data_IF_236023293420
#
_entry.id   IF_236023293420
#
_cell.length_a   1.000
_cell.length_b   1.000
_cell.length_c   1.000
_cell.angle_alpha   90.00
_cell.angle_beta   90.00
_cell.angle_gamma   90.00
#
_symmetry.space_group_name_H-M   'P 1'
#
loop_
_entity.id
_entity.type
_entity.pdbx_description
1 polymer ?
#
# COMPACT_ATOMS: atom_id res chain seq x y z
N UNK A 1 -7.86 -9.51 -11.39
CA UNK A 1 -6.41 -9.09 -10.86
C UNK A 1 -6.37 -9.95 -9.17
N UNK A 2 -5.20 -10.09 -9.01
CA UNK A 2 -4.76 -11.56 -7.69
C UNK A 2 -2.87 -11.24 -8.01
N UNK A 3 -2.99 -12.22 -7.15
CA UNK A 3 -1.40 -13.17 -7.22
C UNK A 3 -1.64 -14.63 -6.72
N UNK A 4 -0.49 -14.99 -6.44
CA UNK A 4 -0.01 -16.39 -6.08
C UNK A 4 1.70 -15.90 -5.45
N UNK A 5 1.49 -16.70 -4.45
CA UNK A 5 2.73 -16.26 -3.46
C UNK A 5 3.21 -18.42 -3.11
N UNK A 6 4.32 -18.43 -3.34
CA UNK A 6 5.39 -19.76 -2.93
C UNK A 6 6.06 -19.38 -1.99
N UNK A 7 6.16 -20.47 -0.72
CA UNK A 7 6.79 -20.48 0.75
C UNK A 7 7.41 -22.07 0.57
N UNK A 8 8.22 -22.42 1.22
CA UNK A 8 9.21 -23.16 1.87
C UNK A 8 8.87 -23.01 3.42
N UNK A 9 8.18 -23.76 3.66
CA UNK A 9 7.65 -23.72 5.53
C UNK A 9 8.87 -24.64 6.23
N UNK A 10 9.45 -24.26 6.74
CA UNK A 10 10.87 -25.34 7.38
C UNK A 10 10.27 -25.88 9.00
N UNK A 11 9.52 -25.19 9.44
CA UNK A 11 8.67 -25.31 11.08
C UNK A 11 7.37 -25.30 10.81
N UNK A 12 7.09 -25.69 11.89
CA UNK A 12 5.10 -25.87 11.71
C UNK A 12 4.95 -23.83 11.71
N UNK A 13 4.14 -23.30 11.00
CA UNK A 13 4.51 -21.51 10.87
C UNK A 13 2.97 -21.12 10.76
N UNK A 14 2.43 -19.98 11.10
CA UNK A 14 1.26 -19.42 11.56
C UNK A 14 1.39 -17.97 10.82
N UNK A 15 0.96 -17.86 9.81
CA UNK A 15 0.72 -17.00 8.78
C UNK A 15 -0.54 -15.75 8.59
N UNK A 16 0.19 -14.22 8.90
CA UNK A 16 -1.21 -13.63 8.38
C UNK A 16 -1.00 -13.26 6.73
N UNK A 17 -1.80 -13.10 6.04
CA UNK A 17 -1.91 -12.55 4.77
C UNK A 17 -2.91 -11.06 4.39
N UNK A 18 -2.37 -10.31 3.82
CA UNK A 18 -3.30 -9.32 3.33
C UNK A 18 -2.96 -8.79 1.82
N UNK A 19 -3.99 -10.11 1.08
CA UNK A 19 -3.56 -9.72 -0.36
C UNK A 19 -5.08 -9.71 -1.17
N UNK A 20 -5.78 -9.87 -0.75
CA UNK A 20 -7.46 -9.55 -0.95
C UNK A 20 -7.68 -8.13 -1.30
N UNK A 21 -8.56 -7.49 -2.35
CA UNK A 21 -9.15 -6.21 -2.60
C UNK A 21 -9.69 -6.21 -1.33
N UNK A 22 -9.42 -5.06 -0.42
CA UNK A 22 -10.09 -4.08 0.51
C UNK A 22 -11.86 -4.14 0.79
N UNK A 23 -12.31 -4.43 1.39
CA UNK A 23 -13.79 -4.31 0.63
C UNK A 23 -14.71 -2.80 0.22
N UNK A 24 -13.43 -1.97 0.57
CA UNK A 24 -14.21 -0.81 0.11
C UNK A 24 -13.53 -0.66 -1.56
N UNK A 25 -12.89 -1.21 -2.17
CA UNK A 25 -12.49 -1.14 -3.26
C UNK A 25 -13.21 -1.19 -4.49
N UNK A 26 -14.88 -1.91 -4.00
CA UNK A 26 -15.59 -2.09 -5.17
C UNK A 26 -16.41 -3.06 -4.95
N UNK A 27 -17.30 -3.57 -5.73
CA UNK A 27 -17.94 -4.84 -5.88
C UNK A 27 -17.35 -6.32 -6.34
N UNK A 28 -17.30 -6.51 -5.33
CA UNK A 28 -16.88 -8.14 -6.16
C UNK A 28 -17.39 -8.81 -6.41
N UNK A 29 -17.35 -9.31 -7.79
CA UNK A 29 -18.36 -10.36 -8.70
C UNK A 29 -17.84 -11.27 -9.08
N UNK A 30 -16.69 -11.98 -8.39
CA UNK A 30 -16.23 -13.20 -8.56
C UNK A 30 -14.89 -13.60 -7.27
N UNK A 31 -14.54 -14.20 -6.20
CA UNK A 31 -13.23 -14.04 -5.85
C UNK A 31 -13.31 -15.29 -5.69
N UNK A 32 -11.83 -16.14 -5.56
CA UNK A 32 -11.18 -17.28 -5.14
C UNK A 32 -10.08 -16.94 -4.30
N UNK A 33 -10.02 -17.47 -3.08
CA UNK A 33 -8.81 -17.69 -2.29
C UNK A 33 -9.02 -19.09 -2.46
N UNK A 34 -7.15 -19.56 -2.32
CA UNK A 34 -6.73 -20.77 -1.92
C UNK A 34 -5.22 -20.72 -1.58
N UNK A 35 -5.69 -21.56 -0.40
CA UNK A 35 -4.68 -21.99 0.94
C UNK A 35 -4.15 -23.20 0.69
N UNK A 36 -3.19 -23.92 -0.09
CA UNK A 36 -2.74 -25.51 0.20
C UNK A 36 -1.53 -25.71 0.66
N UNK A 37 -1.25 -26.43 1.24
CA UNK A 37 0.63 -27.25 1.62
C UNK A 37 0.47 -28.30 0.97
N UNK A 38 1.59 -28.57 0.31
CA UNK A 38 1.99 -29.99 -0.80
C UNK A 38 0.92 -30.28 -1.78
N UNK A 39 0.42 -29.17 -1.84
CA UNK A 39 -0.85 -29.44 -2.99
C UNK A 39 -2.63 -29.57 -2.24
N UNK A 40 -2.26 -29.95 -0.90
CA UNK A 40 -3.52 -30.04 0.17
C UNK A 40 -4.44 -28.94 0.40
N UNK A 41 -5.45 -28.80 0.61
CA UNK A 41 -6.25 -27.43 1.06
C UNK A 41 -5.63 -27.43 2.61
N UNK A 42 -5.39 -26.14 3.14
CA UNK A 42 -5.22 -25.89 4.15
C UNK A 42 -6.15 -25.79 4.94
N UNK A 43 -6.84 -26.36 6.03
CA UNK A 43 -7.97 -26.58 7.11
C UNK A 43 -7.64 -24.64 8.01
N UNK A 44 -8.95 -24.33 8.86
CA UNK A 44 -9.01 -23.49 9.82
C UNK A 44 -8.46 -22.08 9.03
N UNK A 45 -8.94 -21.64 7.78
CA UNK A 45 -8.45 -20.19 7.75
C UNK A 45 -9.60 -19.05 8.01
N UNK A 46 -9.25 -18.17 8.83
CA UNK A 46 -9.84 -17.30 8.81
C UNK A 46 -9.96 -15.77 8.78
N UNK A 47 -10.64 -14.96 7.79
CA UNK A 47 -10.99 -13.65 7.44
C UNK A 47 -11.15 -12.61 8.60
N UNK A 48 -10.48 -11.77 9.06
CA UNK A 48 -10.24 -10.63 10.15
C UNK A 48 -10.46 -9.12 9.19
N UNK A 49 -11.07 -8.20 10.12
CA UNK A 49 -11.43 -7.04 8.91
C UNK A 49 -10.83 -5.94 9.90
N UNK A 50 -9.51 -5.80 8.91
CA UNK A 50 -8.56 -4.17 9.29
C UNK A 50 -9.53 -3.12 8.91
N UNK A 51 -8.61 -1.93 9.39
CA UNK A 51 -9.19 -0.36 9.05
C UNK A 51 -9.42 -0.40 7.67
N UNK A 52 -10.24 0.41 7.20
CA UNK A 52 -10.55 1.08 5.58
C UNK A 52 -10.42 -0.61 4.80
N UNK A 53 -11.23 -1.25 5.69
CA UNK A 53 -11.70 -2.80 4.95
C UNK A 53 -10.75 -3.41 4.10
N UNK A 54 -9.32 -3.36 5.13
CA UNK A 54 -8.48 -4.20 4.91
C UNK A 54 -9.21 -5.55 5.41
N UNK A 55 -8.64 -6.62 4.67
CA UNK A 55 -8.94 -8.29 5.19
C UNK A 55 -7.75 -8.75 5.24
N UNK A 56 -7.40 -9.59 6.28
CA UNK A 56 -6.45 -10.23 6.97
C UNK A 56 -7.06 -11.61 7.15
N UNK A 57 -6.53 -12.52 6.20
CA UNK A 57 -6.20 -14.08 6.67
C UNK A 57 -5.40 -14.76 7.30
N UNK A 58 -5.62 -15.50 8.58
CA UNK A 58 -4.95 -15.88 9.51
C UNK A 58 -5.30 -17.71 8.89
N UNK A 59 -3.88 -18.14 8.83
CA UNK A 59 -3.80 -19.49 8.82
C UNK A 59 -2.80 -20.26 9.75
N UNK A 60 -2.81 -21.61 10.21
CA UNK A 60 -1.44 -22.12 10.27
C UNK A 60 -1.47 -23.80 9.89
N UNK A 61 -0.19 -24.01 8.93
CA UNK A 61 0.39 -25.15 8.78
C UNK A 61 1.99 -25.84 8.91
N UNK A 62 2.05 -27.21 8.77
CA UNK A 62 3.41 -27.48 8.81
C UNK A 62 4.47 -27.18 7.97
N UNK A 63 5.21 -28.05 8.03
CA UNK A 63 6.52 -28.10 6.88
C UNK A 63 6.09 -28.56 5.65
N UNK A 64 6.53 -27.47 4.45
CA UNK A 64 6.40 -28.07 3.59
C UNK A 64 6.37 -26.94 2.63
N UNK A 65 5.58 -26.91 0.65
CA UNK A 65 5.50 -26.54 0.36
C UNK A 65 4.26 -25.32 0.31
N UNK A 66 3.80 -24.36 0.85
CA UNK A 66 2.85 -23.64 1.04
C UNK A 66 2.44 -22.66 -0.16
N UNK A 67 1.56 -23.21 -0.88
CA UNK A 67 0.82 -21.98 -1.95
C UNK A 67 -0.18 -21.02 -1.38
N UNK A 68 -0.10 -19.70 -2.32
CA UNK A 68 -1.55 -18.54 -1.57
C UNK A 68 -1.73 -18.22 -2.57
N UNK A 69 -3.20 -18.45 -3.23
CA UNK A 69 -2.97 -17.54 -4.25
C UNK A 69 -4.74 -17.29 -4.11
N UNK A 70 -4.81 -15.76 -4.57
CA UNK A 70 -6.06 -15.47 -4.63
C UNK A 70 -6.06 -14.77 -6.00
N UNK A 71 -7.68 -14.11 -6.40
CA UNK A 71 -8.07 -13.77 -7.56
C UNK A 71 -9.71 -13.79 -7.15
N UNK A 72 -9.48 -11.95 -7.45
CA UNK A 72 -10.81 -11.47 -7.75
C UNK A 72 -11.01 -10.82 -9.16
N UNK A 73 -12.01 -10.89 -9.22
CA UNK A 73 -12.90 -9.67 -10.24
C UNK A 73 -13.75 -8.78 -10.00
N UNK A 74 -13.47 -7.71 -9.50
CA UNK A 74 -14.09 -6.20 -9.16
C UNK A 74 -15.34 -5.82 -10.80
N UNK A 75 -16.57 -5.57 -10.27
CA UNK A 75 -17.07 -4.80 -11.06
C UNK A 75 -17.02 -3.01 -11.23
N UNK A 76 -17.42 -2.74 -12.50
CA UNK A 76 -16.87 -1.39 -12.31
C UNK A 76 -17.30 -0.45 -11.14
N UNK A 77 -16.88 0.18 -10.32
CA UNK A 77 -16.84 0.96 -9.41
C UNK A 77 -17.73 1.87 -10.19
N UNK A 78 -18.93 2.48 -9.46
CA UNK A 78 -19.61 3.63 -10.21
C UNK A 78 -18.72 5.14 -10.39
N UNK A 79 -18.26 5.39 -11.53
CA UNK A 79 -18.07 6.56 -11.94
C UNK A 79 -18.46 7.72 -11.26
N UNK A 80 -17.98 8.51 -10.32
CA UNK A 80 -18.45 9.66 -9.76
C UNK A 80 -18.68 9.16 -7.87
N UNK A 81 -17.57 8.14 -7.38
CA UNK A 81 -17.86 8.57 -5.48
C UNK A 81 -17.59 9.77 -5.21
N UNK A 82 -18.69 10.53 -5.07
CA UNK A 82 -18.57 11.92 -4.49
C UNK A 82 -17.62 11.61 -3.28
N UNK A 83 -16.53 12.78 -3.18
CA UNK A 83 -16.09 13.15 -2.14
C UNK A 83 -17.52 13.51 -1.42
N UNK A 84 -17.81 12.96 -0.51
CA UNK A 84 -19.03 13.04 0.43
C UNK A 84 -18.13 12.78 2.03
N UNK A 85 -19.10 13.54 2.77
CA UNK A 85 -18.54 12.43 4.36
C UNK A 85 -19.28 11.43 4.51
N UNK A 86 -18.48 10.58 5.17
CA UNK A 86 -18.65 9.03 5.13
C UNK A 86 -19.82 9.28 6.47
N UNK A 87 -20.86 8.56 6.72
CA UNK A 87 -21.76 8.39 6.99
C UNK A 87 -21.89 6.78 7.70
N UNK A 88 -21.27 5.97 8.28
CA UNK A 88 -20.68 5.26 8.89
C UNK A 88 -20.25 4.81 10.58
N UNK A 89 -20.78 3.80 11.03
CA UNK A 89 -20.72 4.07 12.56
C UNK A 89 -19.09 3.12 13.21
N UNK A 90 -18.41 2.82 11.93
CA UNK A 90 -17.14 1.88 12.61
C UNK A 90 -15.77 2.28 12.40
N UNK A 91 -15.73 3.22 11.51
CA UNK A 91 -14.61 4.40 11.02
C UNK A 91 -13.90 5.23 12.23
N UNK A 92 -12.86 4.73 12.22
CA UNK A 92 -11.72 5.75 13.30
C UNK A 92 -12.19 7.01 12.87
N UNK A 93 -12.64 7.97 14.38
CA UNK A 93 -12.62 9.12 14.19
C UNK A 93 -11.81 9.93 13.34
N UNK A 94 -11.68 10.48 12.65
CA UNK A 94 -11.27 11.25 11.53
C UNK A 94 -10.17 12.27 12.22
N UNK A 95 -10.08 12.70 12.99
CA UNK A 95 -9.26 13.10 13.82
C UNK A 95 -7.98 12.84 14.33
N UNK A 96 -7.94 10.93 15.15
CA UNK A 96 -7.47 10.06 15.54
C UNK A 96 -6.81 9.88 14.34
N UNK A 97 -7.20 9.18 13.38
CA UNK A 97 -6.55 8.96 11.85
C UNK A 97 -5.77 9.64 11.90
N UNK A 98 -5.95 10.88 11.98
CA UNK A 98 -4.91 12.10 11.28
C UNK A 98 -3.55 12.44 12.11
N UNK A 99 -4.09 12.48 12.95
CA UNK A 99 -2.93 12.34 14.53
C UNK A 99 -2.15 10.72 14.57
N UNK A 100 -2.48 10.07 13.93
CA UNK A 100 -1.70 8.61 13.77
C UNK A 100 -0.77 8.88 12.52
N UNK A 101 -1.81 9.21 11.19
CA UNK A 101 -0.94 9.40 10.13
C UNK A 101 0.23 10.55 10.54
N UNK A 102 0.26 11.35 11.34
CA UNK A 102 1.11 12.65 11.39
C UNK A 102 2.41 11.70 12.22
N UNK A 103 2.42 10.61 12.71
CA UNK A 103 3.63 10.10 13.69
C UNK A 103 4.66 9.49 13.04
N UNK A 104 5.73 9.47 13.59
CA UNK A 104 6.68 8.24 12.69
C UNK A 104 6.33 6.98 12.90
N UNK A 105 6.66 6.24 11.92
CA UNK A 105 6.67 4.77 11.85
C UNK A 105 7.99 4.03 11.39
N UNK A 106 8.20 3.03 11.50
CA UNK A 106 8.99 1.78 11.43
C UNK A 106 9.92 2.50 10.16
N UNK A 107 9.28 2.36 9.19
CA UNK A 107 10.38 2.93 7.90
C UNK A 107 10.28 4.41 7.55
N UNK A 108 9.49 5.56 8.28
CA UNK A 108 8.81 6.60 8.04
C UNK A 108 9.25 7.30 9.18
N UNK A 109 10.82 8.03 9.68
CA UNK A 109 11.16 8.68 10.62
C UNK A 109 11.15 9.81 9.97
N UNK A 110 9.69 10.49 10.24
CA UNK A 110 9.55 12.24 9.72
C UNK A 110 10.02 13.01 10.76
N UNK A 111 10.09 12.26 11.83
CA UNK A 111 10.94 13.08 13.15
C UNK A 111 12.18 13.54 12.38
N UNK A 112 12.67 12.73 12.35
CA UNK A 112 14.17 12.87 11.66
C UNK A 112 14.68 14.32 10.11
N UNK A 113 13.27 13.82 9.54
CA UNK A 113 13.49 15.11 8.68
C UNK A 113 12.67 16.26 8.27
N UNK A 114 12.31 16.66 9.52
CA UNK A 114 11.89 17.95 9.53
C UNK A 114 12.41 19.05 9.43
N UNK A 115 13.68 19.13 9.58
CA UNK A 115 14.97 20.03 9.42
C UNK A 115 14.77 20.09 7.77
N UNK A 116 15.05 19.07 7.26
CA UNK A 116 15.51 18.70 5.64
C UNK A 116 14.43 19.37 4.96
N UNK A 117 13.02 18.78 5.36
CA UNK A 117 11.78 19.05 4.73
C UNK A 117 11.34 20.16 4.57
N UNK A 118 11.73 21.20 5.72
CA UNK A 118 11.72 22.84 5.83
C UNK A 118 12.52 23.54 4.87
N UNK A 119 13.52 23.22 4.57
CA UNK A 119 14.55 23.63 4.01
C UNK A 119 14.09 23.53 2.50
N UNK A 120 13.87 21.68 1.82
CA UNK A 120 13.53 21.65 0.33
C UNK A 120 12.15 22.12 -0.12
N UNK A 121 11.13 22.62 1.07
CA UNK A 121 9.98 22.69 0.54
C UNK A 121 9.58 24.13 1.72
N UNK A 122 10.12 25.03 1.18
CA UNK A 122 10.24 26.68 1.38
C UNK A 122 8.42 27.09 1.11
N UNK A 123 8.41 27.55 1.81
CA UNK A 123 6.65 27.80 2.11
C UNK A 123 5.33 26.95 2.37
N UNK A 124 6.00 26.03 2.37
CA UNK A 124 4.82 24.85 2.69
C UNK A 124 3.90 24.94 3.50
N UNK A 125 3.81 25.46 4.72
CA UNK A 125 2.79 25.61 5.89
C UNK A 125 2.03 26.99 5.62
N UNK A 126 2.19 27.62 4.35
CA UNK A 126 1.08 28.66 3.96
C UNK A 126 0.72 27.96 2.58
N UNK A 127 1.04 26.61 1.71
CA UNK A 127 0.70 25.98 1.22
C UNK A 127 -1.07 25.70 1.01
N UNK A 128 -1.73 25.19 0.65
CA UNK A 128 -2.49 24.22 0.59
C UNK A 128 -1.68 22.75 0.70
N UNK A 129 -2.16 22.17 1.46
CA UNK A 129 -1.78 20.55 1.63
C UNK A 129 -1.57 19.77 0.77
N UNK A 130 -2.69 19.70 -0.01
CA UNK A 130 -2.25 18.75 -1.71
C UNK A 130 -1.27 18.80 -2.16
N UNK A 131 -1.23 20.55 -2.91
CA UNK A 131 -0.22 20.91 -3.49
C UNK A 131 0.90 21.04 -2.83
N UNK A 132 1.49 21.20 -1.90
CA UNK A 132 2.79 20.71 -1.14
C UNK A 132 2.75 19.29 -1.00
N UNK A 133 1.75 18.61 -0.81
CA UNK A 133 1.95 16.88 -1.16
C UNK A 133 2.21 16.45 -2.60
N UNK A 134 1.54 16.93 -3.36
CA UNK A 134 2.11 16.85 -5.03
C UNK A 134 3.41 17.65 -5.18
N UNK A 135 3.95 18.20 -4.47
CA UNK A 135 5.83 18.85 -4.84
C UNK A 135 6.11 17.77 -4.11
N UNK A 136 6.22 17.25 -3.25
CA UNK A 136 6.90 16.61 -2.21
C UNK A 136 6.70 15.03 -3.26
N UNK A 137 5.70 14.62 -3.84
CA UNK A 137 5.60 13.22 -4.90
C UNK A 137 6.22 13.60 -5.67
N UNK A 138 6.69 14.71 -6.67
CA UNK A 138 7.10 14.94 -7.98
C UNK A 138 8.46 14.95 -7.53
N UNK A 139 9.25 15.48 -6.66
CA UNK A 139 10.45 15.93 -5.99
C UNK A 139 11.03 14.22 -5.66
N UNK A 140 10.29 13.40 -4.75
CA UNK A 140 10.49 12.20 -4.70
C UNK A 140 11.06 11.50 -6.23
N UNK A 141 10.05 11.43 -7.06
CA UNK A 141 10.33 11.08 -8.19
C UNK A 141 11.27 11.51 -9.30
N UNK A 142 11.75 12.70 -9.06
CA UNK A 142 12.49 13.47 -9.69
C UNK A 142 14.10 12.81 -9.23
N UNK A 143 13.96 12.73 -7.98
CA UNK A 143 14.91 12.35 -7.30
C UNK A 143 15.67 11.15 -6.96
N UNK A 144 14.55 10.01 -6.55
CA UNK A 144 15.11 8.81 -6.92
C UNK A 144 15.42 7.69 -8.16
N UNK A 145 16.38 6.51 -8.45
CA UNK A 145 16.30 6.00 -9.51
C UNK A 145 15.74 5.17 -8.56
N UNK A 146 14.71 4.50 -9.53
CA UNK A 146 13.67 2.89 -9.47
C UNK A 146 14.64 1.55 -10.18
N UNK A 147 15.39 1.15 -8.99
CA UNK A 147 15.88 0.22 -9.32
C UNK A 147 15.99 -1.24 -8.66
N UNK A 148 15.17 -2.29 -9.02
CA UNK A 148 14.94 -3.63 -8.47
C UNK A 148 16.52 -3.91 -8.03
N UNK A 149 16.11 -4.70 -6.71
CA UNK A 149 17.23 -4.98 -5.76
C UNK A 149 18.19 -4.23 -5.19
N UNK A 150 17.82 -2.51 -5.55
CA UNK A 150 19.01 -1.64 -4.55
C UNK A 150 18.28 -1.25 -3.38
N UNK A 151 17.06 -1.86 -2.75
CA UNK A 151 16.14 -2.21 -1.64
C UNK A 151 16.42 -2.92 -1.31
N UNK A 152 16.83 -3.33 0.49
CA UNK A 152 16.57 -4.28 1.56
C UNK A 152 15.50 -4.15 2.48
N UNK A 153 14.75 -5.17 2.86
CA UNK A 153 13.65 -5.24 3.46
C UNK A 153 13.76 -4.27 5.03
N UNK A 154 14.73 -3.71 5.18
CA UNK A 154 15.17 -3.41 6.98
C UNK A 154 15.20 -1.70 6.23
N UNK A 155 15.33 -1.45 4.77
CA UNK A 155 15.58 -0.26 4.52
C UNK A 155 14.21 1.34 4.79
N UNK A 156 14.62 2.37 5.43
CA UNK A 156 14.06 3.63 5.56
C UNK A 156 13.80 4.32 5.09
N UNK A 157 12.68 5.37 4.62
CA UNK A 157 12.70 6.70 4.30
C UNK A 157 14.07 7.60 4.01
N UNK A 158 14.91 7.42 5.45
CA UNK A 158 16.29 8.13 5.64
C UNK A 158 17.55 7.33 4.70
N UNK A 159 17.36 5.93 4.61
CA UNK A 159 18.02 5.16 4.16
C UNK A 159 17.63 5.30 2.69
N UNK A 160 16.61 5.34 1.92
CA UNK A 160 16.24 5.41 0.47
C UNK A 160 16.67 7.11 0.70
N UNK A 161 16.87 8.36 1.26
CA UNK A 161 16.74 9.52 0.91
C UNK A 161 18.95 9.73 0.70
N UNK A 162 19.39 8.56 1.72
CA UNK A 162 20.65 8.59 1.41
C UNK A 162 21.53 8.04 0.03
N UNK A 163 20.93 6.67 -0.30
CA UNK A 163 20.90 6.21 -1.30
C UNK A 163 20.42 6.95 -2.68
N UNK A 164 19.55 7.47 -2.45
CA UNK A 164 18.71 7.64 -3.80
C UNK A 164 18.49 6.98 -4.58
N UNK A 165 18.52 5.91 -4.58
CA UNK A 165 17.34 4.62 -5.38
C UNK A 165 16.22 3.98 -4.55
N UNK A 166 15.60 3.18 -5.25
CA UNK A 166 14.60 1.90 -4.15
C UNK A 166 13.79 1.33 -5.47
N UNK A 167 12.68 0.57 -4.59
CA UNK A 167 11.30 0.30 -5.10
C UNK A 167 9.90 1.14 -4.74
N UNK A 168 8.87 0.72 -5.17
CA UNK A 168 7.66 1.74 -4.95
C UNK A 168 6.97 1.74 -3.82
N UNK A 169 7.65 0.97 -2.80
CA UNK A 169 7.93 0.80 -1.27
C UNK A 169 8.60 1.86 -0.84
N UNK A 170 9.97 2.38 -1.37
CA UNK A 170 10.57 3.24 -0.91
C UNK A 170 10.12 4.45 -1.13
N UNK A 171 10.31 4.74 -2.33
CA UNK A 171 9.39 6.13 -2.91
C UNK A 171 8.11 6.47 -2.13
N UNK A 172 7.04 5.25 -1.80
CA UNK A 172 6.37 5.60 -0.34
C UNK A 172 6.70 6.19 0.75
N UNK A 173 7.68 5.38 1.22
CA UNK A 173 8.35 5.40 2.72
C UNK A 173 8.45 6.97 2.57
N UNK A 174 9.37 7.64 1.42
CA UNK A 174 9.95 8.57 1.83
C UNK A 174 8.82 10.00 1.46
N UNK A 175 7.95 9.51 0.34
CA UNK A 175 6.80 10.49 -0.10
C UNK A 175 6.10 10.88 1.43
N UNK A 176 5.56 9.83 2.58
CA UNK A 176 4.58 9.81 3.72
C UNK A 176 6.01 10.28 4.52
N UNK A 177 7.43 10.22 4.57
CA UNK A 177 8.31 11.18 5.65
C UNK A 177 8.36 12.53 5.69
N UNK A 178 8.52 12.83 4.25
CA UNK A 178 8.38 14.21 4.26
C UNK A 178 7.07 14.59 4.56
N UNK A 179 5.84 14.05 3.54
CA UNK A 179 4.94 15.26 3.86
C UNK A 179 4.47 15.30 5.91
N UNK A 180 4.54 13.84 6.37
CA UNK A 180 4.51 13.97 7.75
C UNK A 180 5.63 15.10 8.53
N UNK A 181 6.56 15.38 7.91
CA UNK A 181 7.37 16.48 8.69
C UNK A 181 7.15 17.37 8.22
N UNK A 182 6.13 18.03 7.29
CA UNK A 182 5.70 19.16 7.01
C UNK A 182 4.47 19.34 7.69
N UNK A 183 3.63 18.00 8.50
CA UNK A 183 2.20 18.43 9.07
C UNK A 183 1.42 17.54 8.48
N UNK A 184 1.21 17.14 7.32
CA UNK A 184 0.73 16.54 6.65
C UNK A 184 -0.13 15.43 6.79
N UNK A 185 -0.81 14.78 7.12
CA UNK A 185 -0.93 13.59 7.19
C UNK A 185 -0.86 12.16 6.17
N UNK A 186 -0.16 11.39 6.32
CA UNK A 186 0.32 10.66 5.24
C UNK A 186 0.18 9.17 5.79
N UNK A 187 -0.33 7.95 5.05
CA UNK A 187 -0.17 6.65 5.19
C UNK A 187 0.36 5.89 3.93
N UNK A 188 0.61 4.61 4.18
CA UNK A 188 0.80 4.03 2.77
C UNK A 188 -0.68 3.30 2.40
N UNK A 189 -0.67 2.93 1.15
CA UNK A 189 -1.37 2.09 0.80
C UNK A 189 -0.94 0.73 -0.34
N UNK A 190 -1.07 -0.54 0.32
CA UNK A 190 -0.68 -1.07 -0.82
C UNK A 190 -1.69 -1.98 -1.50
N UNK A 191 -1.86 -1.91 -3.29
CA UNK A 191 -2.57 -1.72 -4.14
C UNK A 191 -2.35 -2.64 -5.25
N UNK A 192 -3.21 -3.76 -5.72
CA UNK A 192 -3.33 -4.02 -7.28
C UNK A 192 -3.01 -2.87 -8.00
N UNK A 193 -2.39 -2.57 -9.10
CA UNK A 193 -1.76 -1.40 -10.19
C UNK A 193 -2.13 -1.61 -11.69
N UNK A 194 -3.45 -2.17 -12.36
CA UNK A 194 -3.65 -2.31 -13.66
C UNK A 194 -2.42 -0.97 -14.40
N UNK A 195 -2.02 -1.46 -15.32
CA UNK A 195 -1.10 -0.90 -15.89
C UNK A 195 0.68 -0.82 -15.44
N UNK A 196 1.11 -1.20 -14.47
CA UNK A 196 2.23 -1.18 -14.20
C UNK A 196 2.94 -3.26 -14.52
N UNK A 197 4.64 -2.35 -14.94
CA UNK A 197 5.30 -3.17 -15.84
C UNK A 197 6.33 -3.32 -15.51
N UNK A 198 7.04 -4.42 -14.71
CA UNK A 198 6.62 -5.69 -14.63
C UNK A 198 5.32 -5.67 -13.67
N UNK A 199 4.51 -6.96 -13.82
CA UNK A 199 3.01 -6.76 -12.86
C UNK A 199 4.11 -6.94 -11.31
N UNK A 200 3.33 -6.20 -10.69
CA UNK A 200 3.80 -6.57 -8.55
C UNK A 200 3.28 -6.23 -7.78
N UNK A 201 2.90 -6.44 -6.80
CA UNK A 201 2.14 -5.58 -5.92
C UNK A 201 2.95 -4.27 -5.96
N UNK A 202 2.13 -3.08 -5.59
CA UNK A 202 2.45 -1.89 -5.52
C UNK A 202 2.05 -1.06 -4.20
N UNK A 203 2.86 0.33 -4.31
CA UNK A 203 2.98 0.60 -2.68
C UNK A 203 2.80 2.26 -3.14
N UNK A 204 1.78 2.90 -3.02
CA UNK A 204 1.71 4.33 -2.43
C UNK A 204 1.23 5.10 -1.35
N UNK A 205 1.69 6.24 -1.73
CA UNK A 205 1.16 7.00 -0.23
C UNK A 205 -0.78 7.28 -0.56
N UNK A 206 -1.23 7.53 0.62
CA UNK A 206 -2.11 8.43 0.48
C UNK A 206 -1.92 9.64 1.79
N UNK A 207 -2.49 10.81 1.43
CA UNK A 207 -2.39 11.80 2.44
C UNK A 207 -4.02 12.09 2.45
N UNK A 208 -4.08 12.74 3.61
CA UNK A 208 -5.43 13.21 3.91
C UNK A 208 -5.56 14.54 4.01
N UNK A 209 -6.39 15.08 3.01
CA UNK A 209 -7.03 16.61 3.07
C UNK A 209 -8.27 16.99 2.76
N UNK A 210 -9.16 17.65 4.14
CA UNK A 210 -9.96 18.51 4.32
C UNK A 210 -11.34 16.75 3.96
N UNK A 211 -10.49 15.81 5.06
CA UNK A 211 -11.25 14.67 5.50
C UNK A 211 -11.32 13.38 4.50
N UNK A 212 -10.16 13.56 3.64
CA UNK A 212 -10.45 12.38 2.37
C UNK A 212 -9.16 12.36 1.93
N UNK A 213 -8.66 11.17 2.27
CA UNK A 213 -7.28 10.32 1.76
C UNK A 213 -7.65 10.62 0.22
N UNK A 214 -6.16 10.95 -0.40
CA UNK A 214 -6.07 11.44 -1.60
C UNK A 214 -4.39 10.67 -2.30
N UNK A 215 -5.01 10.18 -2.97
CA UNK A 215 -3.55 9.26 -3.41
C UNK A 215 -2.57 10.18 -4.36
N UNK A 216 -1.15 9.23 -4.00
CA UNK A 216 -0.17 9.81 -4.73
C UNK A 216 0.79 9.06 -4.99
N UNK A 217 1.42 8.21 -6.30
CA UNK A 217 2.15 7.57 -6.64
C UNK A 217 3.56 8.61 -7.29
N UNK A 218 4.33 8.62 -6.33
CA UNK A 218 5.91 9.15 -7.18
C UNK A 218 6.35 7.84 -7.90
N UNK A 219 6.31 6.76 -8.56
CA UNK A 219 6.84 6.08 -8.97
C UNK A 219 6.38 6.57 -10.30
N UNK A 220 5.52 6.90 -10.62
CA UNK A 220 4.39 7.12 -11.84
C UNK A 220 4.40 6.00 -12.79
N UNK A 221 4.20 4.58 -11.86
CA UNK A 221 4.65 3.58 -13.18
C UNK A 221 3.16 2.68 -13.40
N UNK A 222 1.83 3.64 -12.40
CA UNK A 222 0.37 2.98 -13.11
C UNK A 222 -0.65 4.22 -12.73
N UNK A 223 -1.55 4.47 -13.59
CA UNK A 223 -2.54 5.37 -13.23
C UNK A 223 -3.15 5.01 -11.97
N UNK A 224 -3.28 6.09 -11.06
CA UNK A 224 -3.62 6.37 -9.67
C UNK A 224 -5.27 5.93 -9.21
N UNK A 225 -6.02 6.37 -10.85
CA UNK A 225 -7.58 6.34 -10.83
C UNK A 225 -7.92 4.41 -11.14
N UNK A 226 -7.09 3.90 -11.51
CA UNK A 226 -7.36 2.01 -11.39
C UNK A 226 -6.69 1.70 -10.23
N UNK A 227 -5.92 2.11 -9.55
CA UNK A 227 -5.46 1.43 -8.38
C UNK A 227 -6.40 0.85 -7.25
N UNK A 228 -6.15 0.02 -7.34
CA UNK A 228 -7.36 -1.08 -6.22
C UNK A 228 -6.28 -1.49 -4.93
N UNK A 229 -6.83 -1.22 -3.99
CA UNK A 229 -6.71 -1.26 -2.53
C UNK A 229 -6.76 -2.20 -2.01
N UNK A 230 -5.67 -2.62 -1.19
CA UNK A 230 -5.60 -4.26 -0.66
C UNK A 230 -5.62 -3.69 0.96
N UNK A 231 -4.64 -2.74 1.24
CA UNK A 231 -4.71 -2.21 2.72
C UNK A 231 -3.74 -1.03 2.93
N UNK A 232 -3.92 -0.58 4.06
CA UNK A 232 -3.26 0.59 4.64
C UNK A 232 -2.99 0.53 5.84
N UNK A 233 -1.82 1.33 5.85
CA UNK A 233 -0.90 0.69 7.17
C UNK A 233 -0.19 2.66 7.28
N UNK A 234 0.67 2.66 8.65
CA UNK A 234 1.47 3.61 8.65
C UNK A 234 2.46 3.94 7.99
N UNK A 235 3.06 2.19 7.67
CA UNK A 235 3.92 1.93 6.63
C UNK A 235 3.76 0.63 6.32
N UNK A 236 4.66 0.39 5.22
CA UNK A 236 4.71 -1.26 4.99
C UNK A 236 4.81 -2.11 6.26
N UNK A 237 5.16 -2.00 7.36
CA UNK A 237 5.14 -2.90 8.49
C UNK A 237 3.74 -3.56 8.24
N UNK A 238 2.48 -2.39 8.73
CA UNK A 238 1.03 -2.46 9.12
C UNK A 238 0.59 -3.04 7.88
N UNK A 239 0.98 -3.36 6.66
CA UNK A 239 0.38 -3.80 5.28
C UNK A 239 1.02 -4.75 4.29
N UNK A 240 1.83 -5.09 5.07
CA UNK A 240 2.96 -6.31 4.34
C UNK A 240 1.59 -7.29 3.97
N UNK A 241 1.77 -8.24 2.79
CA UNK A 241 0.88 -8.62 2.23
C UNK A 241 1.09 -10.45 2.40
N UNK A 242 2.22 -10.58 3.19
CA UNK A 242 2.72 -11.75 4.37
C UNK A 242 3.35 -11.84 5.05
N UNK A 243 2.94 -12.27 6.60
CA UNK A 243 3.75 -12.07 7.93
C UNK A 243 3.66 -13.25 8.41
N UNK A 244 5.04 -14.22 8.65
CA UNK A 244 5.38 -15.26 9.67
C UNK A 244 5.04 -14.89 10.95
N UNK A 245 4.41 -14.73 11.30
CA UNK A 245 3.96 -14.68 13.00
C UNK A 245 4.41 -15.92 13.67
N UNK A 246 4.94 -16.81 13.67
CA UNK A 246 5.30 -17.88 14.48
C UNK A 246 6.06 -18.89 13.61
N UNK A 247 7.05 -19.88 13.84
CA UNK A 247 7.45 -20.56 13.20
C UNK A 247 8.92 -20.16 11.70
N UNK A 248 9.00 -20.56 10.66
CA UNK A 248 9.84 -20.67 9.77
C UNK A 248 9.17 -20.68 8.44
N UNK A 249 9.40 -20.09 7.70
CA UNK A 249 8.97 -20.05 6.15
C UNK A 249 9.76 -19.00 5.63
N UNK A 250 10.08 -19.73 4.49
CA UNK A 250 10.93 -18.49 3.11
C UNK A 250 10.07 -18.65 2.11
N UNK A 251 10.03 -16.72 1.56
CA UNK A 251 8.85 -16.68 0.27
C UNK A 251 10.09 -17.27 -1.04
N UNK A 252 9.62 -17.63 -1.72
CA UNK A 252 10.37 -18.30 -2.46
C UNK A 252 9.83 -17.93 -4.22
N UNK A 253 8.52 -17.51 -4.46
CA UNK A 253 8.26 -16.72 -5.17
C UNK A 253 6.77 -15.60 -5.33
N UNK A 254 6.67 -14.97 -6.06
CA UNK A 254 5.63 -13.77 -5.69
C UNK A 254 4.96 -13.56 -7.64
N UNK A 255 4.04 -13.85 -7.81
CA UNK A 255 2.78 -13.50 -8.86
C UNK A 255 2.20 -12.78 -8.41
N UNK A 256 2.15 -11.68 -9.47
CA UNK A 256 0.87 -10.68 -9.48
C UNK A 256 0.41 -10.51 -10.46
N UNK A 257 -0.81 -10.04 -10.72
CA UNK A 257 -1.71 -9.94 -12.00
C UNK A 257 -2.63 -8.94 -11.44
N UNK A 258 -2.75 -8.16 -12.76
CA UNK A 258 -4.15 -7.13 -12.83
C UNK A 258 -4.31 -6.20 -13.86
N UNK A 259 -5.57 -6.51 -14.66
CA UNK A 259 -5.85 -5.83 -15.82
C UNK A 259 -7.48 -5.21 -15.76
N UNK A 260 -7.46 -4.42 -16.52
CA UNK A 260 -8.87 -3.43 -17.03
C UNK A 260 -9.11 -4.07 -18.06
N UNK A 261 -10.90 -4.60 -17.86
CA UNK A 261 -11.10 -4.58 -19.20
C UNK A 261 -11.42 -3.22 -20.32
N UNK A 262 -11.15 -2.11 -19.79
CA UNK A 262 -10.99 -0.86 -20.38
C UNK A 262 -9.79 -0.45 -20.88
N UNK A 263 -9.08 0.76 -21.62
CA UNK A 263 -8.84 1.68 -21.63
C UNK A 263 -7.78 2.39 -20.19
N UNK A 264 -7.02 2.18 -19.66
CA UNK A 264 -6.32 2.47 -18.82
C UNK A 264 -6.74 4.29 -19.14
N UNK A 265 -7.09 4.83 -17.92
CA UNK A 265 -6.78 6.27 -17.53
C UNK A 265 -5.41 7.23 -18.06
N UNK A 266 -5.19 8.07 -18.13
CA UNK A 266 -4.29 8.80 -18.30
C UNK A 266 -3.90 9.81 -16.93
N UNK A 267 -2.83 9.28 -16.19
CA UNK A 267 -2.50 10.45 -15.27
C UNK A 267 -1.81 10.96 -15.25
N UNK A 268 -2.10 12.67 -15.06
CA UNK A 268 -1.71 13.56 -14.58
C UNK A 268 -0.25 13.76 -13.58
N UNK A 269 -0.62 13.31 -12.25
CA UNK A 269 -0.18 12.93 -11.21
C UNK A 269 -0.45 14.47 -10.14
N UNK A 270 -1.12 15.22 -10.48
CA UNK A 270 -1.36 16.41 -10.08
C UNK A 270 -3.02 16.42 -9.43
N UNK A 271 -4.19 15.92 -10.26
CA UNK A 271 -5.28 15.66 -9.99
C UNK A 271 -5.47 15.20 -8.92
N UNK A 272 -6.65 15.39 -8.01
CA UNK A 272 -6.67 14.83 -6.85
C UNK A 272 -7.10 13.26 -7.40
N UNK A 273 -6.99 12.50 -6.62
CA UNK A 273 -7.53 10.92 -6.99
C UNK A 273 -7.90 10.19 -5.38
N UNK A 274 -9.12 9.81 -5.14
CA UNK A 274 -9.11 9.12 -3.91
C UNK A 274 -9.51 7.74 -4.26
N UNK A 275 -8.53 6.85 -3.90
CA UNK A 275 -8.55 5.31 -3.81
C UNK A 275 -10.06 5.05 -3.46
N UNK A 276 -10.70 3.96 -4.11
CA UNK A 276 -12.16 3.11 -3.74
C UNK A 276 -11.89 2.51 -2.56
#
# INVERSE_FOLDING_TARGET
MGCRLSFAVTEPARFATQIAPATTAGVVSDERLGITLNGAPVGDVTEHRGAHGARIHLFACGPGELTVDCATVLGAAPIGRSIGPRNGGDEPDDTVEALVALRQSRYCESDRLVGFAATEFPGAQGDDPYTTAVRVSSWVFERLAYASGASDHLDSAVDTLLTGAGVCRDYAHLTIALCRALGIPARLASVYAPGLFPMDFHAVTEVLVAGVWLALDSTRLAPRAELVRIATGRDAADSAFATVLEGRAELLEVEVFASSDRDLAVDDHVSPVSLA
#
